data_IF_997536641215
#
_entry.id   IF_997536641215
#
_cell.length_a   1.000
_cell.length_b   1.000
_cell.length_c   1.000
_cell.angle_alpha   90.00
_cell.angle_beta   90.00
_cell.angle_gamma   90.00
#
_symmetry.space_group_name_H-M   'P 1'
#
loop_
_entity.id
_entity.type
_entity.pdbx_description
1 polymer ?
#
# COMPACT_ATOMS: atom_id res chain seq x y z
N UNK A 1 -10.11 -15.94 7.40
CA UNK A 1 -9.94 -14.99 6.84
C UNK A 1 -11.36 -14.10 7.95
N UNK A 2 -10.08 -12.70 8.12
CA UNK A 2 -11.93 -12.35 9.04
C UNK A 2 -12.02 -11.57 8.04
N UNK A 3 -13.26 -10.53 7.93
CA UNK A 3 -13.92 -9.61 6.75
C UNK A 3 -13.45 -8.37 6.65
N UNK A 4 -12.88 -7.95 8.03
CA UNK A 4 -11.99 -6.61 8.15
C UNK A 4 -10.28 -6.97 7.62
N UNK A 5 -9.77 -7.95 7.35
CA UNK A 5 -8.79 -8.34 6.45
C UNK A 5 -8.69 -8.55 4.96
N UNK A 6 -9.67 -8.92 4.49
CA UNK A 6 -10.36 -8.50 3.31
C UNK A 6 -10.41 -7.07 2.80
N UNK A 7 -11.48 -6.54 3.53
CA UNK A 7 -11.59 -4.93 3.05
C UNK A 7 -9.79 -4.40 2.70
N UNK A 8 -9.22 -4.58 4.08
CA UNK A 8 -8.15 -3.85 3.71
C UNK A 8 -7.33 -4.35 2.49
N UNK A 9 -6.83 -5.94 2.21
CA UNK A 9 -6.67 -6.58 1.09
C UNK A 9 -7.19 -5.85 -0.08
N UNK A 10 -8.51 -5.19 -0.58
CA UNK A 10 -9.49 -4.99 -1.87
C UNK A 10 -8.64 -3.28 -1.60
N UNK A 11 -8.61 -2.39 -0.80
CA UNK A 11 -8.38 -1.20 -0.74
C UNK A 11 -6.79 -1.33 -1.39
N UNK A 12 -5.75 -2.26 -0.92
CA UNK A 12 -4.04 -1.96 -0.96
C UNK A 12 -4.07 -2.57 -2.91
N UNK A 13 -4.64 -3.47 -3.13
CA UNK A 13 -5.37 -3.69 -4.63
C UNK A 13 -5.76 -2.85 -5.56
N UNK A 14 -6.65 -2.00 -5.10
CA UNK A 14 -7.13 -0.97 -6.25
C UNK A 14 -6.29 0.35 -5.87
N UNK A 15 -5.45 0.62 -4.53
CA UNK A 15 -4.71 1.86 -4.50
C UNK A 15 -3.68 1.59 -5.73
N UNK A 16 -3.00 0.38 -6.14
CA UNK A 16 -2.07 0.39 -7.14
C UNK A 16 -0.57 0.42 -6.38
N UNK A 17 -0.75 0.72 -5.53
CA UNK A 17 0.69 0.43 -4.27
C UNK A 17 1.30 -1.07 -4.64
N UNK A 18 1.05 -2.12 -4.69
CA UNK A 18 1.81 -3.25 -5.24
C UNK A 18 2.12 -3.71 -6.42
N UNK A 19 3.24 -3.76 -6.69
CA UNK A 19 3.50 -4.22 -8.07
C UNK A 19 3.60 -5.90 -8.07
N UNK A 20 3.75 -6.59 -7.05
CA UNK A 20 3.84 -8.12 -6.59
C UNK A 20 2.89 -8.53 -6.26
N UNK A 21 1.46 -9.09 -6.00
CA UNK A 21 0.38 -9.47 -5.14
C UNK A 21 0.29 -10.27 -4.42
N UNK A 22 1.93 -11.62 -5.02
CA UNK A 22 1.92 -12.41 -3.79
C UNK A 22 2.23 -13.06 -2.50
N UNK A 23 2.69 -11.71 -1.97
CA UNK A 23 2.18 -11.86 -0.15
C UNK A 23 0.82 -11.52 -0.27
N UNK A 24 -0.18 -11.19 -0.85
CA UNK A 24 -1.70 -10.60 -0.62
C UNK A 24 -2.28 -12.31 -0.50
N UNK A 25 -1.66 -13.35 -1.41
CA UNK A 25 -2.14 -14.91 -1.17
C UNK A 25 -2.00 -15.40 0.17
N UNK A 26 -0.98 -14.70 0.72
CA UNK A 26 -0.76 -15.44 2.61
C UNK A 26 -0.78 -14.09 3.49
N UNK A 27 -2.12 -13.84 3.95
CA UNK A 27 -2.52 -12.71 4.97
C UNK A 27 -1.38 -13.08 6.30
N UNK A 28 -1.74 -14.32 6.55
CA UNK A 28 -0.88 -14.79 8.09
C UNK A 28 0.43 -15.12 8.19
N UNK A 29 1.19 -14.62 6.75
CA UNK A 29 2.75 -14.33 6.98
C UNK A 29 3.16 -12.73 6.67
N UNK A 30 4.11 -12.85 7.15
CA UNK A 30 4.72 -11.43 7.50
C UNK A 30 4.95 -10.63 5.93
N UNK A 31 4.61 -9.75 5.87
CA UNK A 31 4.63 -8.58 4.85
C UNK A 31 6.23 -8.18 4.30
N UNK A 32 6.35 -8.49 3.16
CA UNK A 32 7.67 -8.33 2.94
C UNK A 32 8.11 -6.73 3.17
N UNK A 33 9.31 -6.36 3.45
CA UNK A 33 9.79 -5.29 4.27
C UNK A 33 9.74 -3.61 2.65
N UNK A 34 10.19 -4.38 1.40
CA UNK A 34 10.07 -3.91 0.12
C UNK A 34 8.35 -3.18 -0.28
N UNK A 35 7.33 -3.59 0.28
CA UNK A 35 5.68 -3.41 0.62
C UNK A 35 5.85 -2.15 1.21
N UNK A 36 6.91 -2.30 2.25
CA UNK A 36 6.26 -1.35 3.23
C UNK A 36 6.91 -0.07 3.26
N UNK A 37 7.72 -0.19 2.51
CA UNK A 37 8.77 0.72 1.75
C UNK A 37 8.13 1.52 0.62
N UNK A 38 6.88 0.81 -0.21
CA UNK A 38 6.61 1.49 -1.34
C UNK A 38 5.08 2.38 -0.93
N UNK A 39 4.80 1.45 0.48
CA UNK A 39 3.49 2.23 0.74
C UNK A 39 3.72 3.34 1.52
N UNK A 40 4.81 3.78 2.21
CA UNK A 40 5.37 4.46 2.32
C UNK A 40 6.02 5.68 1.78
N UNK A 41 6.26 5.52 0.97
CA UNK A 41 6.55 6.65 -0.71
C UNK A 41 5.41 7.21 -1.13
N UNK A 42 4.40 6.34 -1.00
CA UNK A 42 3.54 6.58 -1.62
C UNK A 42 2.07 7.48 -0.58
N UNK A 43 2.64 7.34 0.68
CA UNK A 43 1.91 8.17 1.59
C UNK A 43 2.92 9.80 1.86
N UNK A 44 4.15 9.40 1.76
CA UNK A 44 5.00 10.59 1.66
C UNK A 44 4.43 11.72 0.44
N UNK A 45 4.66 10.80 -1.27
CA UNK A 45 4.32 11.61 -2.08
C UNK A 45 2.39 12.25 -1.84
N UNK A 46 1.72 12.05 -1.19
CA UNK A 46 0.44 12.43 -1.02
C UNK A 46 0.14 13.44 0.07
N UNK A 47 1.14 13.07 0.90
CA UNK A 47 1.52 14.37 2.36
C UNK A 47 2.22 15.39 1.73
N UNK A 48 3.10 15.54 0.86
CA UNK A 48 4.16 16.29 0.56
C UNK A 48 3.85 16.52 -1.55
N UNK A 49 2.65 16.61 -1.98
CA UNK A 49 2.27 17.20 -3.69
C UNK A 49 3.80 17.49 -3.73
N UNK A 50 4.55 16.92 -5.25
CA UNK A 50 5.53 17.98 -5.28
C UNK A 50 4.47 19.56 -6.24
N UNK A 51 3.15 19.04 -6.62
CA UNK A 51 2.84 20.00 -7.27
C UNK A 51 2.04 21.01 -6.00
N UNK A 52 2.81 21.89 -5.57
CA UNK A 52 2.38 22.82 -4.70
C UNK A 52 3.07 24.22 -5.77
N UNK A 53 2.04 25.00 -6.07
CA UNK A 53 2.71 26.24 -7.07
C UNK A 53 3.43 27.10 -6.13
N UNK A 54 4.70 27.36 -6.44
CA UNK A 54 5.13 28.32 -5.52
C UNK A 54 4.66 29.74 -5.22
N UNK A 55 3.69 29.88 -4.30
CA UNK A 55 3.58 30.96 -3.92
C UNK A 55 4.03 31.96 -2.79
#
# INVERSE_FOLDING_TARGET
MNERQAEIMQKIKRYGIIKDPQWLDRPDELVPLWVVLEALVEVIERLDPPNRPFD
#
